data_IF_153276276405
#
_entry.id   IF_153276276405
#
_cell.length_a   1.000
_cell.length_b   1.000
_cell.length_c   1.000
_cell.angle_alpha   90.00
_cell.angle_beta   90.00
_cell.angle_gamma   90.00
#
_symmetry.space_group_name_H-M   'P 1'
#
loop_
_entity.id
_entity.type
_entity.pdbx_description
1 polymer ?
#
# COMPACT_ATOMS: atom_id res chain seq x y z
N UNK A 1 1.18 9.60 6.66
CA UNK A 1 1.79 9.64 5.41
C UNK A 1 0.85 8.14 5.60
N UNK A 2 1.19 7.94 3.87
CA UNK A 2 0.85 6.16 3.05
C UNK A 2 0.70 6.02 1.91
N UNK A 3 0.82 4.76 1.53
CA UNK A 3 1.76 3.99 0.53
C UNK A 3 1.19 4.43 -0.48
N UNK A 4 -0.57 4.98 -0.35
CA UNK A 4 -0.94 5.08 -1.86
C UNK A 4 -0.15 6.25 -3.00
N UNK A 5 0.77 7.05 -1.84
CA UNK A 5 1.63 8.11 -2.54
C UNK A 5 2.41 7.11 -3.90
N UNK A 6 2.68 5.70 -3.36
CA UNK A 6 3.81 5.31 -4.17
C UNK A 6 3.16 5.18 -5.75
N UNK A 7 1.49 5.24 -5.65
CA UNK A 7 1.00 5.37 -7.30
C UNK A 7 1.22 6.00 -8.17
N UNK A 8 1.93 5.60 -9.11
CA UNK A 8 2.69 6.27 -10.31
C UNK A 8 1.35 6.97 -10.99
N UNK A 9 0.14 5.92 -11.49
CA UNK A 9 -1.17 6.54 -11.81
C UNK A 9 -1.72 7.14 -11.36
N UNK A 10 -2.25 7.32 -9.56
CA UNK A 10 -2.75 8.63 -8.88
C UNK A 10 -2.31 9.61 -8.90
N UNK A 11 -0.60 9.34 -9.48
CA UNK A 11 -0.15 10.72 -9.45
C UNK A 11 -0.50 11.18 -10.60
N UNK A 12 -0.39 10.74 -11.47
CA UNK A 12 -0.15 10.92 -12.42
C UNK A 12 -1.66 11.92 -12.72
N UNK A 13 -2.84 10.92 -12.22
CA UNK A 13 -4.19 11.39 -12.84
C UNK A 13 -4.28 12.58 -11.45
N UNK A 14 -3.28 13.07 -10.68
CA UNK A 14 -3.23 14.32 -9.97
C UNK A 14 -3.96 14.15 -8.97
N UNK A 15 -4.67 12.82 -8.19
CA UNK A 15 -5.39 12.56 -7.32
C UNK A 15 -4.64 12.94 -5.76
N UNK A 16 -3.43 13.36 -5.52
CA UNK A 16 -2.96 14.01 -4.43
C UNK A 16 -1.85 14.98 -4.98
N UNK A 17 -2.68 16.07 -5.67
CA UNK A 17 -1.90 17.34 -6.32
C UNK A 17 -1.96 18.79 -5.47
N UNK A 18 -3.22 18.02 -4.26
CA UNK A 18 -3.26 19.09 -3.02
C UNK A 18 -2.61 18.60 -1.83
N UNK A 19 -1.91 17.22 -2.01
CA UNK A 19 -1.42 16.84 -0.72
C UNK A 19 -0.03 17.31 -0.75
N UNK A 20 0.51 17.94 0.47
CA UNK A 20 2.14 18.37 1.00
C UNK A 20 2.52 16.80 2.00
N UNK A 21 3.28 16.34 0.75
CA UNK A 21 4.19 15.10 0.86
C UNK A 21 5.45 15.34 0.33
N UNK A 22 6.34 14.86 1.27
CA UNK A 22 8.01 14.89 0.51
C UNK A 22 8.16 13.95 -0.48
N UNK A 23 8.68 14.87 -1.93
CA UNK A 23 8.97 13.71 -3.10
C UNK A 23 9.63 12.61 -2.61
N UNK A 24 10.37 12.48 -1.55
CA UNK A 24 11.22 11.22 -1.41
C UNK A 24 10.04 10.07 -0.53
N UNK A 25 9.75 10.34 -0.04
CA UNK A 25 8.51 9.86 0.39
C UNK A 25 7.65 9.30 -0.64
N UNK A 26 7.40 9.75 -1.51
CA UNK A 26 6.63 9.32 -2.90
C UNK A 26 7.22 8.87 -3.71
N UNK A 27 8.43 8.89 -3.59
CA UNK A 27 9.76 8.22 -4.93
C UNK A 27 9.86 6.80 -3.96
N UNK A 28 10.13 7.15 -2.73
CA UNK A 28 10.21 5.38 -2.06
C UNK A 28 9.30 4.40 -2.14
N UNK A 29 7.94 4.98 -1.69
CA UNK A 29 7.18 4.62 -1.84
C UNK A 29 6.78 3.56 -3.36
N UNK A 30 7.29 4.62 -4.26
CA UNK A 30 7.00 3.87 -5.63
C UNK A 30 7.85 2.63 -6.01
N UNK A 31 8.83 3.21 -5.59
CA UNK A 31 10.55 1.97 -5.46
C UNK A 31 9.77 0.73 -5.29
N UNK A 32 9.30 0.93 -3.51
CA UNK A 32 8.65 -0.60 -3.01
C UNK A 32 7.90 -1.11 -3.63
N UNK A 33 6.73 -0.22 -4.07
CA UNK A 33 5.75 -0.84 -5.27
C UNK A 33 6.67 -1.22 -6.27
N UNK A 34 7.42 -0.68 -6.98
CA UNK A 34 8.15 -1.69 -8.37
C UNK A 34 8.72 -2.69 -7.90
N UNK A 35 9.83 -2.99 -6.95
CA UNK A 35 9.93 -4.05 -5.84
C UNK A 35 9.21 -4.92 -6.19
N UNK A 36 7.83 -4.97 -5.53
CA UNK A 36 6.96 -6.17 -5.36
C UNK A 36 6.58 -6.77 -6.55
N UNK A 37 6.58 -5.73 -7.35
CA UNK A 37 6.18 -6.25 -9.48
C UNK A 37 7.43 -6.97 -9.48
N UNK A 38 8.66 -6.98 -9.42
CA UNK A 38 9.81 -7.73 -9.81
C UNK A 38 9.73 -8.99 -8.81
N UNK A 39 9.63 -8.83 -7.85
CA UNK A 39 9.96 -9.94 -6.87
C UNK A 39 8.89 -10.91 -7.28
N UNK A 40 7.12 -10.40 -7.67
CA UNK A 40 6.23 -11.42 -8.26
C UNK A 40 6.55 -12.46 -9.45
N UNK A 41 7.42 -11.29 -10.22
CA UNK A 41 7.72 -11.91 -11.44
C UNK A 41 8.78 -12.94 -11.46
N UNK A 42 10.00 -12.87 -10.60
CA UNK A 42 10.87 -13.48 -10.17
C UNK A 42 10.28 -14.84 -9.67
N UNK A 43 9.59 -14.84 -8.31
CA UNK A 43 8.88 -16.14 -7.84
C UNK A 43 8.05 -16.93 -8.79
N UNK A 44 7.60 -16.02 -9.96
CA UNK A 44 6.36 -16.84 -11.25
C UNK A 44 5.34 -17.67 -10.44
N UNK A 45 4.89 -16.92 -9.17
CA UNK A 45 3.71 -17.82 -8.60
C UNK A 45 4.49 -18.39 -7.06
N UNK A 46 5.79 -19.15 -7.38
CA UNK A 46 6.31 -19.75 -6.21
C UNK A 46 5.97 -19.13 -4.52
N UNK A 47 5.64 -17.41 -4.90
CA UNK A 47 5.55 -16.94 -3.27
C UNK A 47 4.96 -15.76 -4.16
N UNK A 48 3.61 -15.26 -3.01
CA UNK A 48 2.62 -14.05 -3.22
C UNK A 48 3.70 -13.25 -2.53
N UNK A 49 3.33 -12.15 -3.88
CA UNK A 49 3.82 -10.81 -3.11
C UNK A 49 3.15 -9.64 -3.43
N UNK A 50 2.81 -9.07 -2.92
CA UNK A 50 1.49 -7.86 -2.50
C UNK A 50 2.18 -6.89 -1.57
N UNK A 51 1.62 -5.77 -2.11
CA UNK A 51 2.26 -4.48 -1.75
C UNK A 51 1.15 -3.68 -1.12
N UNK A 52 0.65 -3.31 0.21
CA UNK A 52 -0.27 -3.31 0.85
C UNK A 52 -0.26 -1.80 1.91
N UNK A 53 -1.14 -1.13 1.41
CA UNK A 53 -1.83 0.13 2.40
C UNK A 53 -1.95 -0.42 3.71
N UNK A 54 -1.91 0.15 5.01
CA UNK A 54 -2.74 -0.49 5.89
C UNK A 54 -3.61 0.73 6.04
N UNK A 55 -3.77 1.64 5.30
CA UNK A 55 -5.36 2.27 5.77
C UNK A 55 -4.65 3.68 6.53
N UNK A 56 -5.06 4.43 7.16
CA UNK A 56 -5.21 5.93 8.01
C UNK A 56 -5.21 5.44 9.38
N UNK A 57 -3.83 4.93 9.59
CA UNK A 57 -3.51 4.65 11.01
C UNK A 57 -3.28 5.92 12.27
N UNK A 58 -3.37 5.92 13.30
CA UNK A 58 -3.45 6.47 14.80
C UNK A 58 -2.21 6.56 15.10
N UNK A 59 -1.27 6.96 14.57
CA UNK A 59 0.12 6.30 14.72
C UNK A 59 1.00 8.07 14.61
N UNK A 60 2.15 8.13 15.44
CA UNK A 60 2.93 9.33 14.99
C UNK A 60 3.24 9.58 13.79
N UNK A 61 3.11 9.22 12.69
CA UNK A 61 3.61 9.02 11.44
C UNK A 61 1.97 9.08 10.48
N UNK A 62 1.01 8.82 11.00
CA UNK A 62 -0.42 9.12 10.88
C UNK A 62 -0.80 10.59 10.16
N UNK A 63 -2.03 10.78 9.60
CA UNK A 63 -2.68 11.67 9.29
C UNK A 63 -3.00 12.23 11.07
N UNK A 64 -2.92 13.42 11.23
CA UNK A 64 -3.82 13.92 12.19
C UNK A 64 -5.49 13.78 11.75
N UNK A 65 -6.61 13.32 13.21
CA UNK A 65 -7.88 12.44 12.84
C UNK A 65 -7.67 10.85 12.23
N UNK A 66 -6.91 10.37 12.12
CA UNK A 66 -6.76 9.16 11.64
C UNK A 66 -7.44 8.00 13.29
N UNK A 67 -8.65 7.70 13.18
CA UNK A 67 -9.49 6.76 13.86
C UNK A 67 -8.74 5.32 14.16
N UNK A 68 -8.55 4.36 13.41
CA UNK A 68 -7.82 3.18 13.10
C UNK A 68 -6.96 3.01 14.23
N UNK A 69 -7.05 2.02 14.66
CA UNK A 69 -5.85 1.72 15.52
C UNK A 69 -5.13 0.85 15.27
N UNK A 70 -3.51 0.63 15.61
CA UNK A 70 -2.56 0.09 14.74
C UNK A 70 -2.98 -2.01 15.13
N UNK A 71 -4.09 -1.65 16.20
CA UNK A 71 -3.89 -3.41 16.43
C UNK A 71 -5.10 -3.74 15.43
N UNK A 72 -6.38 -2.73 14.82
CA UNK A 72 -7.18 -3.50 14.37
C UNK A 72 -6.28 -3.27 12.67
N UNK A 73 -6.01 -2.38 11.73
CA UNK A 73 -4.65 -2.60 11.06
C UNK A 73 -4.05 -3.86 10.71
N UNK A 74 -3.60 -4.24 12.18
CA UNK A 74 -2.80 -5.47 12.24
C UNK A 74 -3.91 -6.83 12.37
N UNK A 75 -4.96 -6.89 13.30
CA UNK A 75 -5.80 -7.80 12.65
C UNK A 75 -6.41 -8.04 11.38
N UNK A 76 -6.14 -6.94 10.46
CA UNK A 76 -7.00 -6.81 8.74
C UNK A 76 -5.94 -7.75 8.19
N UNK A 77 -4.68 -7.29 8.52
CA UNK A 77 -3.41 -7.88 7.72
C UNK A 77 -3.25 -9.40 8.24
N UNK A 78 -3.26 -9.92 9.12
CA UNK A 78 -3.49 -10.80 9.29
C UNK A 78 -4.33 -11.81 8.51
N UNK A 79 -5.80 -10.97 8.67
CA UNK A 79 -6.80 -11.96 7.98
C UNK A 79 -6.28 -11.68 6.01
N UNK A 80 -5.77 -10.82 5.76
CA UNK A 80 -5.66 -10.86 4.41
C UNK A 80 -4.23 -11.79 3.94
N UNK A 81 -3.26 -12.15 5.21
CA UNK A 81 -2.48 -13.22 4.70
C UNK A 81 -2.98 -14.44 4.53
N UNK A 82 -3.91 -14.96 5.81
CA UNK A 82 -4.79 -15.98 5.85
C UNK A 82 -5.92 -16.29 4.27
N UNK A 83 -5.83 -15.40 3.80
CA UNK A 83 -7.02 -15.41 2.25
C UNK A 83 -5.91 -16.54 1.17
N UNK A 84 -7.41 -16.99 0.21
CA UNK A 84 -6.33 -17.85 -0.34
C UNK A 84 -6.24 -17.80 -1.72
N UNK A 85 -6.65 -16.43 -2.06
CA UNK A 85 -5.94 -15.66 -3.00
C UNK A 85 -4.52 -15.96 -4.13
N UNK A 86 -5.34 -16.36 -5.11
CA UNK A 86 -3.31 -16.66 -5.94
C UNK A 86 -2.67 -15.73 -6.69
N UNK A 87 -3.61 -14.51 -6.95
CA UNK A 87 -3.52 -13.57 -7.90
C UNK A 87 -2.37 -13.03 -7.18
N UNK A 88 -1.20 -12.36 -8.00
CA UNK A 88 0.02 -11.50 -7.67
C UNK A 88 0.90 -11.20 -8.90
N UNK A 89 1.49 -9.91 -8.96
CA UNK A 89 1.24 -8.98 -7.41
C UNK A 89 -0.10 -8.46 -7.41
N UNK A 90 -0.39 -7.90 -6.45
CA UNK A 90 -1.52 -7.48 -5.97
C UNK A 90 -0.92 -5.54 -5.36
N UNK A 91 -1.79 -4.55 -5.61
CA UNK A 91 -1.37 -3.86 -4.49
C UNK A 91 -2.80 -3.24 -3.54
N UNK A 92 -2.80 -3.68 -2.79
CA UNK A 92 -3.86 -3.63 -1.53
C UNK A 92 -4.21 -2.51 -0.45
N UNK A 93 -5.88 -2.14 -0.30
CA UNK A 93 -5.93 -1.06 1.06
C UNK A 93 -6.38 -2.04 2.08
N UNK A 94 -6.19 -1.95 3.46
CA UNK A 94 -6.65 -2.75 4.38
C UNK A 94 -8.39 -1.79 4.99
N UNK A 95 -8.39 -1.29 4.23
CA UNK A 95 -9.81 -0.16 4.62
C UNK A 95 -10.50 0.26 3.25
N UNK A 96 -10.12 -0.12 2.10
CA UNK A 96 -10.80 0.34 0.86
C UNK A 96 -10.39 -0.56 -0.55
N UNK A 97 -10.77 0.04 -1.37
CA UNK A 97 -10.67 -0.94 -2.30
C UNK A 97 -9.12 -0.90 -3.16
N UNK A 98 -8.87 -2.21 -3.66
CA UNK A 98 -7.58 -2.57 -4.46
C UNK A 98 -7.15 -0.77 -5.21
N UNK A 99 -5.89 -1.14 -4.97
CA UNK A 99 -5.26 0.46 -5.56
C UNK A 99 -4.23 0.16 -6.81
N UNK A 100 -4.49 1.44 -7.70
CA UNK A 100 -3.81 1.14 -9.12
C UNK A 100 -2.53 1.24 -8.72
N UNK A 101 -1.25 0.78 -9.13
CA UNK A 101 0.07 0.85 -9.30
C UNK A 101 0.44 2.62 -9.71
#
# INVERSE_FOLDING_TARGET
MSSRLGSVSAQAAGEFADRRTSYAYRIAKAGQNMLTVALAQEFAGRVRCWAVHPGSLATAMGVPGAATRPEEAAARLARLLDEADPRSPRYLSLDGPELAW
#
